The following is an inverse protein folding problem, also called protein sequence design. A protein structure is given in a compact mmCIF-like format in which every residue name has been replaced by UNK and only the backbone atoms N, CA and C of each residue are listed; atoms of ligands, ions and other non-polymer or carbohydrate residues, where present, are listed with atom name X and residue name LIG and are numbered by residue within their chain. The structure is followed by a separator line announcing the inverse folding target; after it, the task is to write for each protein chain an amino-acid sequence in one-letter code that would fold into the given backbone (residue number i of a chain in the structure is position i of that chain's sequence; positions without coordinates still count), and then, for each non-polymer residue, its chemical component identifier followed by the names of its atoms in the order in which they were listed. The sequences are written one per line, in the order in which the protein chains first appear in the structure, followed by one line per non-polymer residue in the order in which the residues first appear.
data_IF_905873953785
#
_entry.id   IF_905873953785
#
_cell.length_a   1.000
_cell.length_b   1.000
_cell.length_c   1.000
_cell.angle_alpha   90.00
_cell.angle_beta   90.00
_cell.angle_gamma   90.00
#
_symmetry.space_group_name_H-M   'P 1'
#
loop_
_entity.id
_entity.type
_entity.pdbx_description
1 polymer ?
#
# COMPACT_ATOMS: atom_id res chain seq x y z
N UNK A 1 30.82 24.21 2.00
CA UNK A 1 30.03 23.15 2.30
C UNK A 1 28.52 23.09 2.22
N UNK A 2 27.63 23.94 2.35
CA UNK A 2 26.48 23.99 2.08
C UNK A 2 26.06 23.78 0.71
N UNK A 3 26.85 24.08 -0.71
CA UNK A 3 26.72 24.17 -1.92
C UNK A 3 26.64 23.08 -2.48
N UNK A 4 27.59 22.20 -1.78
CA UNK A 4 28.08 20.69 -2.13
C UNK A 4 26.64 19.46 -2.31
N UNK A 5 26.05 19.68 -1.09
CA UNK A 5 24.58 18.83 -0.62
C UNK A 5 23.66 19.43 -0.74
N UNK A 6 23.24 20.47 -1.41
CA UNK A 6 21.67 21.40 -1.15
C UNK A 6 21.64 22.23 -2.62
N UNK A 7 20.57 22.20 -3.28
CA UNK A 7 20.60 23.30 -4.12
C UNK A 7 19.53 24.16 -3.83
N UNK A 8 20.09 25.52 -4.50
CA UNK A 8 19.79 26.22 -3.42
C UNK A 8 19.45 27.40 -4.65
N UNK A 9 18.63 27.85 -4.38
CA UNK A 9 17.50 28.96 -5.12
C UNK A 9 17.49 30.48 -4.35
N UNK A 10 17.42 31.73 -4.60
CA UNK A 10 17.24 33.05 -4.49
C UNK A 10 16.40 33.55 -5.16
N UNK A 11 15.55 33.85 -4.42
CA UNK A 11 14.08 34.34 -5.34
C UNK A 11 13.89 35.84 -4.57
N UNK A 12 12.94 36.43 -5.11
CA UNK A 12 12.63 38.21 -4.91
C UNK A 12 10.85 37.68 -4.34
N UNK A 13 10.75 39.17 -3.94
CA UNK A 13 9.07 39.04 -3.49
C UNK A 13 8.11 38.23 -4.28
N UNK A 14 8.34 38.54 -5.90
CA UNK A 14 7.33 38.17 -6.52
C UNK A 14 8.03 36.93 -7.12
N UNK A 15 8.69 35.74 -6.86
CA UNK A 15 8.95 34.27 -7.13
C UNK A 15 9.58 34.34 -8.25
N UNK A 16 10.69 35.74 -8.81
CA UNK A 16 11.17 35.64 -9.42
C UNK A 16 12.83 34.88 -9.20
N UNK A 17 13.61 34.10 -10.26
CA UNK A 17 14.60 33.64 -10.04
C UNK A 17 16.12 34.55 -9.79
N UNK A 18 16.61 34.77 -8.75
CA UNK A 18 17.83 35.86 -8.37
C UNK A 18 19.22 35.31 -9.20
N UNK A 19 19.02 34.11 -8.72
CA UNK A 19 20.37 33.60 -8.56
C UNK A 19 20.02 31.75 -7.85
N UNK A 20 20.91 31.14 -8.68
CA UNK A 20 21.07 29.24 -8.50
C UNK A 20 22.32 29.05 -8.26
N UNK A 21 22.72 27.92 -7.60
CA UNK A 21 24.04 27.43 -7.50
C UNK A 21 24.12 25.91 -8.49
N UNK A 22 25.28 25.88 -8.72
CA UNK A 22 25.83 24.85 -9.84
C UNK A 22 25.11 23.51 -9.50
N UNK A 23 24.75 22.93 -8.53
CA UNK A 23 24.28 21.61 -8.34
C UNK A 23 22.94 22.15 -9.15
N UNK A 24 21.92 22.68 -8.77
CA UNK A 24 20.46 22.93 -9.57
C UNK A 24 20.70 22.91 -10.73
N UNK A 25 21.71 24.12 -11.46
CA UNK A 25 21.96 23.93 -12.97
C UNK A 25 22.26 22.27 -13.40
N UNK A 26 23.22 21.67 -12.47
CA UNK A 26 23.41 20.36 -13.20
C UNK A 26 22.11 19.12 -12.82
N UNK A 27 21.58 19.19 -11.62
CA UNK A 27 20.75 18.54 -11.79
C UNK A 27 19.49 18.62 -12.47
N UNK A 28 18.92 19.43 -12.80
CA UNK A 28 18.02 20.32 -13.73
C UNK A 28 18.24 20.96 -15.10
N UNK A 29 19.06 20.49 -15.69
CA UNK A 29 19.58 20.49 -16.94
C UNK A 29 19.95 22.29 -17.53
N UNK A 30 19.34 22.89 -16.59
CA UNK A 30 19.22 24.48 -17.29
C UNK A 30 20.74 25.04 -17.01
N UNK A 31 20.68 26.35 -17.79
CA UNK A 31 21.92 27.45 -18.01
C UNK A 31 21.03 29.01 -17.21
N UNK A 32 22.13 29.27 -16.69
CA UNK A 32 21.88 30.32 -15.81
C UNK A 32 20.58 31.34 -16.57
N UNK A 33 20.96 31.13 -18.03
CA UNK A 33 20.38 32.11 -18.60
C UNK A 33 18.84 31.72 -18.99
N UNK A 34 18.71 30.10 -18.92
CA UNK A 34 17.07 29.67 -19.13
C UNK A 34 16.19 30.42 -18.25
N UNK A 35 17.36 30.73 -17.06
CA UNK A 35 16.11 30.53 -15.41
C UNK A 35 16.21 32.02 -14.86
N UNK A 36 17.36 32.67 -15.17
CA UNK A 36 17.36 34.24 -14.93
C UNK A 36 15.76 35.48 -15.08
N UNK A 37 15.40 35.85 -14.17
CA UNK A 37 14.43 36.24 -13.63
C UNK A 37 13.13 35.60 -14.60
N UNK A 38 13.08 34.34 -14.72
CA UNK A 38 11.82 33.85 -14.44
C UNK A 38 11.15 33.46 -13.25
N UNK A 39 9.78 33.12 -13.71
CA UNK A 39 8.75 32.70 -12.23
C UNK A 39 9.30 31.35 -11.86
N UNK A 40 9.48 31.72 -10.76
CA UNK A 40 9.84 29.44 -10.05
C UNK A 40 8.31 28.93 -9.73
N UNK A 41 7.47 29.80 -10.03
CA UNK A 41 6.18 28.68 -10.00
C UNK A 41 5.80 28.41 -11.54
N UNK A 42 6.68 28.82 -12.74
CA UNK A 42 6.36 28.04 -13.79
C UNK A 42 7.02 26.70 -13.81
N UNK A 43 8.19 26.45 -12.80
CA UNK A 43 9.43 24.93 -12.87
C UNK A 43 8.14 24.08 -11.61
N UNK A 44 7.22 24.24 -11.02
CA UNK A 44 6.99 23.58 -10.02
C UNK A 44 5.63 22.74 -10.48
N UNK A 45 5.38 21.60 -10.44
CA UNK A 45 4.73 20.54 -11.04
C UNK A 45 3.13 20.72 -9.44
N UNK A 46 2.50 21.40 -9.82
CA UNK A 46 1.73 21.62 -9.15
C UNK A 46 0.62 22.87 -8.98
N UNK A 47 -0.60 22.95 -8.17
CA UNK A 47 -1.69 23.92 -7.99
C UNK A 47 -1.04 25.42 -7.85
N UNK A 48 -0.93 26.06 -8.96
CA UNK A 48 -0.15 27.70 -8.52
C UNK A 48 -1.17 28.21 -7.38
N UNK A 49 -2.33 28.01 -7.16
CA UNK A 49 -2.98 28.29 -5.92
C UNK A 49 -2.67 27.75 -4.53
N UNK A 50 -1.93 26.97 -4.40
CA UNK A 50 -1.69 25.86 -3.48
C UNK A 50 -0.53 26.80 -2.70
N UNK A 51 0.69 27.11 -4.05
CA UNK A 51 1.81 27.82 -3.55
C UNK A 51 1.72 29.20 -3.13
N UNK A 52 0.34 30.01 -4.18
CA UNK A 52 0.44 31.61 -3.71
C UNK A 52 0.43 31.60 -2.17
N UNK A 53 -0.15 30.79 -1.67
CA UNK A 53 -1.05 30.28 0.30
C UNK A 53 0.61 30.37 0.89
N UNK A 54 1.42 29.20 0.28
CA UNK A 54 2.78 29.44 0.98
C UNK A 54 4.16 31.06 0.68
N UNK A 55 3.66 31.18 -0.36
CA UNK A 55 4.18 32.69 -0.74
C UNK A 55 3.74 33.66 0.07
N UNK A 56 2.50 33.76 0.50
CA UNK A 56 1.91 35.07 1.25
C UNK A 56 2.63 34.67 2.86
N UNK A 57 2.44 33.49 3.19
CA UNK A 57 3.18 32.69 4.76
C UNK A 57 4.53 33.42 4.75
N UNK A 58 5.76 33.30 3.40
CA UNK A 58 7.32 33.32 4.02
C UNK A 58 7.11 34.78 4.24
N UNK A 59 6.03 35.83 2.98
CA UNK A 59 6.18 37.60 3.35
C UNK A 59 5.69 37.86 4.43
N UNK A 60 5.57 37.02 5.41
CA UNK A 60 5.13 37.11 6.92
C UNK A 60 5.97 36.64 7.53
N UNK A 61 7.17 36.03 6.98
CA UNK A 61 8.11 36.10 7.63
C UNK A 61 8.07 34.35 8.23
N UNK A 62 7.13 33.84 7.77
CA UNK A 62 7.25 32.44 8.17
C UNK A 62 8.04 30.99 7.02
N UNK A 63 8.73 30.41 7.74
CA UNK A 63 9.56 29.61 6.97
C UNK A 63 8.75 28.60 6.61
N UNK A 64 8.61 27.86 5.48
CA UNK A 64 8.06 26.54 5.15
C UNK A 64 8.96 25.20 4.28
N UNK A 65 8.59 24.20 5.34
CA UNK A 65 9.28 22.79 4.83
C UNK A 65 8.04 22.25 4.03
N UNK A 66 8.68 21.02 3.30
CA UNK A 66 7.53 20.51 2.58
C UNK A 66 8.38 19.49 1.75
N UNK A 67 7.32 18.98 0.98
CA UNK A 67 7.57 18.41 -0.48
C UNK A 67 7.57 19.10 -1.36
N UNK A 68 8.02 19.39 -2.68
CA UNK A 68 7.57 20.16 -3.80
C UNK A 68 8.09 18.80 -4.99
N UNK A 69 7.89 19.48 -6.03
CA UNK A 69 8.17 18.82 -7.67
C UNK A 69 8.35 19.81 -8.32
N UNK A 70 9.58 19.60 -8.90
CA UNK A 70 10.04 20.99 -10.53
C UNK A 70 10.14 20.19 -11.06
N UNK A 71 10.00 20.79 -12.38
CA UNK A 71 10.36 20.06 -13.99
C UNK A 71 11.57 20.02 -14.19
N UNK A 72 12.60 19.35 -14.94
CA UNK A 72 13.76 19.55 -15.39
C UNK A 72 13.08 20.10 -17.11
N UNK A 73 14.51 21.08 -17.50
CA UNK A 73 14.19 21.51 -18.89
C UNK A 73 14.25 20.75 -19.84
N UNK A 74 14.03 19.21 -19.47
CA UNK A 74 13.61 18.12 -20.71
C UNK A 74 12.04 17.60 -20.19
N UNK A 75 11.80 18.21 -19.37
CA UNK A 75 10.27 17.80 -18.96
C UNK A 75 10.06 16.58 -18.35
N UNK A 76 11.38 15.97 -16.98
CA UNK A 76 11.46 14.98 -16.15
C UNK A 76 10.90 15.66 -14.71
N UNK A 77 10.09 14.97 -13.97
CA UNK A 77 9.87 15.32 -12.68
C UNK A 77 11.00 15.35 -11.80
N UNK A 78 11.63 15.98 -10.85
CA UNK A 78 12.37 15.92 -9.55
C UNK A 78 11.28 16.69 -8.62
N UNK A 79 11.65 15.62 -7.54
CA UNK A 79 11.33 14.90 -6.17
C UNK A 79 12.24 15.53 -5.12
N UNK A 80 11.68 16.97 -4.72
CA UNK A 80 12.42 17.26 -3.66
C UNK A 80 12.03 17.61 -2.10
N UNK A 81 12.55 17.37 -0.95
CA UNK A 81 12.39 17.63 -0.17
C UNK A 81 13.13 19.42 -0.30
N UNK A 82 12.06 20.48 0.60
CA UNK A 82 12.45 21.35 0.04
C UNK A 82 12.34 22.52 1.52
N UNK A 83 13.01 23.52 1.64
CA UNK A 83 12.85 24.43 2.44
C UNK A 83 13.18 25.88 2.45
N UNK A 84 12.05 26.81 2.17
CA UNK A 84 11.87 28.10 2.13
C UNK A 84 12.50 29.08 3.28
N UNK A 85 13.29 29.99 3.14
CA UNK A 85 14.13 30.57 4.54
C UNK A 85 13.48 32.07 3.71
N UNK A 86 12.58 32.96 4.88
CA UNK A 86 12.95 34.38 3.99
C UNK A 86 13.86 34.95 4.81
N UNK A 87 14.13 36.01 4.19
CA UNK A 87 16.06 36.48 3.88
C UNK A 87 15.77 37.98 4.48
N UNK A 88 16.07 38.60 5.35
CA UNK A 88 15.34 40.00 5.76
C UNK A 88 17.36 40.93 5.20
N UNK A 89 15.97 42.21 5.31
CA UNK A 89 17.12 43.26 5.17
C UNK A 89 16.15 44.16 6.06
N UNK A 90 17.12 45.37 6.93
CA UNK A 90 16.45 45.75 7.64
C UNK A 90 15.29 45.63 8.21
N UNK A 91 15.15 44.40 8.65
CA UNK A 91 13.63 44.13 9.52
C UNK A 91 12.50 43.69 8.83
N UNK A 92 12.82 43.30 7.06
CA UNK A 92 11.37 43.50 6.04
C UNK A 92 12.21 41.78 5.78
N UNK A 93 11.32 40.94 5.44
CA UNK A 93 11.74 39.86 4.23
C UNK A 93 11.95 40.69 2.55
N UNK A 94 13.17 40.98 2.48
CA UNK A 94 13.35 41.00 1.20
C UNK A 94 13.83 39.95 -0.16
N UNK A 95 13.72 38.36 0.32
CA UNK A 95 13.87 37.48 -0.72
C UNK A 95 14.28 36.44 -0.10
N UNK A 96 13.48 35.48 -0.70
CA UNK A 96 13.49 33.94 -0.38
C UNK A 96 14.37 32.64 -0.47
N UNK A 97 15.33 32.03 0.59
CA UNK A 97 16.33 31.31 -0.12
C UNK A 97 15.40 29.92 -0.11
N UNK A 98 15.79 29.36 -0.84
CA UNK A 98 15.41 27.53 -0.90
C UNK A 98 16.55 27.05 -1.08
N UNK A 99 16.53 25.96 -0.20
CA UNK A 99 17.03 24.74 -0.13
C UNK A 99 16.30 23.37 -0.12
N UNK A 100 16.82 22.86 -1.57
CA UNK A 100 16.27 21.19 -1.77
C UNK A 100 17.19 20.31 -1.79
N UNK A 101 16.59 19.42 -1.58
CA UNK A 101 17.79 18.00 -1.83
C UNK A 101 16.75 17.29 -2.79
N UNK A 102 17.45 16.00 -3.41
CA UNK A 102 16.38 15.27 -4.38
C UNK A 102 16.23 14.23 -3.53
N UNK A 103 15.01 13.42 -3.61
CA UNK A 103 14.31 12.69 -3.46
C UNK A 103 13.77 11.78 -4.47
N UNK A 104 13.79 12.05 -5.84
CA UNK A 104 13.42 11.37 -6.45
C UNK A 104 13.83 9.77 -6.56
N UNK A 105 15.01 9.56 -6.29
CA UNK A 105 15.29 7.76 -6.50
C UNK A 105 15.21 7.39 -5.53
N UNK A 106 14.23 8.41 -4.35
CA UNK A 106 13.75 7.40 -3.43
C UNK A 106 12.20 6.87 -3.43
N UNK A 107 11.81 8.10 -3.55
CA UNK A 107 10.82 7.95 -4.31
C UNK A 107 10.17 6.70 -5.52
N UNK A 108 11.18 7.14 -6.51
CA UNK A 108 10.60 6.16 -7.30
C UNK A 108 11.26 4.57 -6.71
N UNK A 109 12.17 4.46 -5.62
CA UNK A 109 12.41 3.14 -5.12
C UNK A 109 10.95 2.76 -4.46
N UNK A 110 10.54 3.61 -3.73
CA UNK A 110 9.17 3.56 -2.82
C UNK A 110 8.28 2.77 -3.49
N UNK A 111 7.92 3.71 -5.07
CA UNK A 111 7.00 3.34 -6.16
C UNK A 111 6.95 1.81 -6.77
N UNK A 112 8.18 1.58 -7.24
CA UNK A 112 8.61 0.21 -7.69
C UNK A 112 8.71 -0.60 -6.71
N UNK A 113 9.08 -0.53 -5.34
CA UNK A 113 8.50 -1.13 -4.10
C UNK A 113 7.30 -1.73 -4.00
N UNK A 114 6.23 -0.72 -3.80
CA UNK A 114 5.06 -0.80 -4.26
C UNK A 114 4.34 -1.87 -5.25
N UNK A 115 4.85 -0.91 -6.54
CA UNK A 115 3.53 -1.98 -7.74
C UNK A 115 5.10 -3.21 -7.49
N UNK A 116 5.96 -3.75 -6.77
CA UNK A 116 6.92 -4.97 -7.36
C UNK A 116 5.63 -5.93 -5.83
N UNK A 117 5.10 -5.24 -4.92
CA UNK A 117 3.93 -5.92 -4.15
C UNK A 117 2.80 -5.41 -3.61
N UNK A 118 1.90 -5.18 -4.66
CA UNK A 118 0.96 -4.83 -4.90
C UNK A 118 0.19 -5.65 -6.10
N UNK A 119 -1.11 -6.33 -5.96
CA UNK A 119 -1.98 -6.87 -7.06
C UNK A 119 -2.15 -5.46 -7.80
N UNK A 120 -2.55 -5.19 -9.38
CA UNK A 120 -2.50 -4.05 -10.07
C UNK A 120 -4.46 -3.65 -9.48
N UNK A 121 -5.31 -5.23 -9.96
CA UNK A 121 -6.70 -4.69 -9.64
C UNK A 121 -7.33 -4.10 -7.92
N UNK A 122 -6.90 -4.96 -7.30
CA UNK A 122 -7.10 -5.04 -5.62
C UNK A 122 -6.36 -4.17 -5.17
N UNK A 123 -5.29 -3.35 -5.22
CA UNK A 123 -4.19 -2.74 -4.59
C UNK A 123 -3.77 -3.37 -3.10
N UNK A 124 -4.56 -4.79 -3.24
CA UNK A 124 -4.12 -5.98 -1.68
C UNK A 124 -2.65 -6.17 -1.49
N UNK A 125 -1.68 -6.84 -0.88
CA UNK A 125 -0.70 -7.43 -0.60
C UNK A 125 -0.59 -8.47 -1.98
N UNK A 126 0.34 -8.76 -2.92
CA UNK A 126 0.44 -9.63 -3.90
C UNK A 126 0.73 -10.71 -3.23
N UNK A 127 0.82 -12.32 -3.99
CA UNK A 127 1.70 -13.07 -4.05
C UNK A 127 3.15 -13.09 -3.41
N UNK A 128 3.93 -12.02 -4.16
CA UNK A 128 5.16 -11.50 -3.91
C UNK A 128 5.86 -11.08 -1.92
N UNK A 129 4.17 -10.39 -1.93
CA UNK A 129 4.29 -9.63 -0.64
C UNK A 129 4.04 -10.64 0.42
N UNK A 130 3.18 -11.84 0.03
CA UNK A 130 2.65 -12.66 1.09
C UNK A 130 3.58 -13.69 1.42
N UNK A 131 4.73 -14.00 0.40
CA UNK A 131 6.22 -15.11 0.87
C UNK A 131 6.90 -14.13 1.64
N UNK A 132 7.40 -12.91 1.28
CA UNK A 132 8.07 -12.52 2.37
C UNK A 132 7.52 -12.08 3.96
N UNK A 133 6.02 -12.02 3.69
CA UNK A 133 5.49 -11.59 5.15
C UNK A 133 5.29 -13.26 5.83
N UNK A 134 5.38 -14.37 5.64
CA UNK A 134 5.17 -15.64 6.05
C UNK A 134 6.96 -16.00 6.70
N UNK A 135 7.58 -15.68 5.56
CA UNK A 135 9.19 -16.06 6.27
C UNK A 135 9.35 -15.03 6.94
N UNK A 136 9.08 -14.48 7.39
CA UNK A 136 8.87 -12.64 8.14
C UNK A 136 8.43 -13.31 9.67
N UNK A 137 7.36 -13.98 9.79
CA UNK A 137 6.08 -14.45 10.60
C UNK A 137 7.12 -15.92 10.99
N UNK A 138 7.09 -17.09 10.17
CA UNK A 138 7.76 -17.81 10.92
C UNK A 138 9.29 -17.80 11.68
N UNK A 139 9.44 -17.00 10.84
CA UNK A 139 10.86 -16.44 11.80
C UNK A 139 10.19 -16.02 13.55
N UNK A 140 9.27 -15.33 13.39
CA UNK A 140 8.97 -14.77 14.66
C UNK A 140 8.43 -15.46 15.82
N UNK A 141 7.71 -16.54 15.12
CA UNK A 141 6.85 -17.78 15.71
C UNK A 141 7.19 -18.62 16.22
N UNK A 142 8.46 -18.87 15.52
CA UNK A 142 9.82 -19.74 16.17
C UNK A 142 10.45 -19.04 17.27
N UNK A 143 10.83 -18.21 17.05
CA UNK A 143 11.41 -17.39 18.47
C UNK A 143 10.25 -17.32 20.05
N UNK A 144 9.34 -16.60 19.27
CA UNK A 144 8.82 -16.47 20.39
C UNK A 144 7.64 -17.77 20.60
N UNK A 145 7.69 -18.82 19.86
CA UNK A 145 7.08 -19.77 20.61
C UNK A 145 5.51 -19.84 20.35
N UNK A 146 4.64 -18.76 19.47
CA UNK A 146 3.71 -18.39 19.24
C UNK A 146 2.90 -19.42 17.56
N UNK A 147 1.77 -18.97 17.48
CA UNK A 147 0.84 -20.02 16.58
C UNK A 147 0.61 -19.14 15.40
N UNK A 148 0.10 -19.15 14.14
CA UNK A 148 -0.20 -18.52 13.54
C UNK A 148 -1.11 -19.38 12.70
N UNK A 149 -2.16 -18.82 11.66
CA UNK A 149 -2.59 -19.65 10.87
C UNK A 149 -2.76 -18.71 9.29
N UNK A 150 -2.93 -19.71 8.59
CA UNK A 150 -3.24 -19.29 7.10
C UNK A 150 -4.09 -19.95 6.90
N UNK A 151 -5.25 -18.34 6.06
CA UNK A 151 -6.16 -19.19 5.22
C UNK A 151 -6.78 -18.60 3.97
N UNK A 152 -6.72 -19.59 3.21
CA UNK A 152 -6.90 -19.96 1.64
C UNK A 152 -8.36 -19.40 1.76
N UNK A 153 -8.60 -18.40 0.68
CA UNK A 153 -9.97 -17.89 0.73
C UNK A 153 -10.36 -18.43 -1.17
N UNK A 154 -11.51 -18.70 -1.20
CA UNK A 154 -11.24 -18.28 -2.83
C UNK A 154 -12.96 -18.20 -2.96
N UNK A 155 -13.51 -17.32 -3.87
CA UNK A 155 -15.49 -17.12 -4.92
C UNK A 155 -15.47 -18.00 -4.70
N UNK A 156 -16.95 -18.49 -4.41
CA UNK A 156 -17.22 -19.96 -4.80
C UNK A 156 -17.87 -19.46 -6.39
N UNK A 157 -18.01 -19.98 -7.41
CA UNK A 157 -18.56 -19.50 -8.58
C UNK A 157 -18.49 -18.39 -9.51
N UNK A 158 -17.17 -17.83 -9.04
CA UNK A 158 -16.70 -16.86 -9.42
C UNK A 158 -16.93 -16.35 -11.31
N UNK A 159 -16.53 -17.94 -11.97
CA UNK A 159 -17.03 -17.43 -13.24
C UNK A 159 -18.37 -17.56 -13.64
N UNK A 160 -18.93 -17.98 -12.90
CA UNK A 160 -20.76 -17.59 -13.40
C UNK A 160 -20.98 -16.08 -13.14
N UNK A 161 -20.01 -15.67 -12.25
CA UNK A 161 -20.40 -14.11 -12.19
C UNK A 161 -19.78 -13.26 -13.44
N UNK A 162 -18.94 -13.34 -13.66
CA UNK A 162 -18.16 -13.03 -14.69
C UNK A 162 -19.15 -13.58 -16.40
N UNK A 163 -19.07 -14.56 -16.61
CA UNK A 163 -20.22 -15.13 -17.53
C UNK A 163 -21.36 -14.75 -17.46
N UNK A 164 -22.17 -13.91 -16.51
CA UNK A 164 -23.59 -13.55 -16.44
C UNK A 164 -23.73 -12.04 -16.29
N UNK A 165 -22.47 -11.46 -15.75
CA UNK A 165 -22.55 -9.50 -15.48
C UNK A 165 -21.31 -8.63 -16.13
N UNK A 166 -20.50 -9.96 -17.19
CA UNK A 166 -19.21 -9.58 -17.45
C UNK A 166 -18.11 -9.20 -15.96
N UNK A 167 -16.76 -9.28 -17.06
CA UNK A 167 -15.68 -9.15 -16.28
C UNK A 167 -15.65 -7.79 -15.34
N UNK A 168 -15.77 -6.70 -16.19
CA UNK A 168 -15.50 -5.33 -15.43
C UNK A 168 -16.63 -5.66 -13.93
N UNK A 169 -17.71 -6.38 -13.98
CA UNK A 169 -18.57 -6.75 -12.51
C UNK A 169 -17.91 -7.44 -11.82
N UNK A 170 -17.36 -8.27 -12.03
CA UNK A 170 -16.00 -9.16 -11.85
C UNK A 170 -14.96 -8.62 -10.78
N UNK A 171 -14.33 -7.77 -11.50
CA UNK A 171 -13.28 -6.97 -11.02
C UNK A 171 -13.69 -6.29 -10.09
N UNK A 172 -15.05 -5.17 -10.37
CA UNK A 172 -15.46 -4.74 -9.09
C UNK A 172 -15.96 -5.45 -7.89
N UNK A 173 -16.54 -6.82 -7.89
CA UNK A 173 -16.49 -7.50 -6.74
C UNK A 173 -15.11 -7.66 -5.80
N UNK A 174 -13.91 -8.32 -7.03
CA UNK A 174 -13.06 -8.34 -5.75
C UNK A 174 -12.70 -7.48 -5.26
N UNK A 175 -12.65 -5.95 -5.99
CA UNK A 175 -12.16 -5.24 -5.17
C UNK A 175 -12.83 -4.89 -3.80
N UNK A 176 -14.16 -5.28 -4.13
CA UNK A 176 -15.09 -4.50 -2.56
C UNK A 176 -14.95 -5.51 -1.92
N UNK A 177 -14.76 -7.17 -2.60
CA UNK A 177 -14.25 -8.01 -1.78
C UNK A 177 -13.11 -7.87 -0.63
N UNK A 178 -11.89 -7.27 -0.82
CA UNK A 178 -10.81 -7.35 -0.62
C UNK A 178 -10.93 -5.85 0.06
N UNK A 179 -11.41 -4.96 -0.15
CA UNK A 179 -12.18 -3.51 0.85
C UNK A 179 -12.90 -3.83 1.86
N UNK A 180 -13.53 -4.40 1.84
CA UNK A 180 -14.26 -5.08 2.82
C UNK A 180 -13.92 -5.86 3.96
N UNK A 181 -13.28 -6.92 3.39
CA UNK A 181 -12.35 -7.87 4.47
C UNK A 181 -11.09 -7.05 5.07
N UNK A 182 -10.07 -6.58 4.25
CA UNK A 182 -9.27 -5.77 4.40
C UNK A 182 -9.54 -4.69 5.77
N UNK A 183 -10.44 -4.29 6.05
CA UNK A 183 -10.85 -3.48 6.89
C UNK A 183 -11.75 -4.25 8.40
N UNK A 184 -11.20 -5.82 8.46
CA UNK A 184 -11.64 -6.46 9.59
C UNK A 184 -10.25 -5.77 10.53
N UNK A 185 -10.45 -5.81 11.81
CA UNK A 185 -9.84 -6.02 12.36
C UNK A 185 -8.71 -7.37 12.57
N UNK A 186 -7.31 -6.90 12.83
CA UNK A 186 -6.07 -7.80 12.41
C UNK A 186 -5.95 -8.15 11.12
N UNK A 187 -6.71 -7.47 9.98
CA UNK A 187 -6.28 -8.14 8.44
C UNK A 187 -5.75 -7.09 8.00
N UNK A 188 -5.55 -5.55 8.08
CA UNK A 188 -5.05 -4.86 7.72
C UNK A 188 -3.53 -5.41 7.03
N UNK A 189 -3.48 -5.44 5.87
CA UNK A 189 -1.65 -5.27 5.30
C UNK A 189 -1.72 -6.96 5.30
N UNK A 190 -2.73 -7.87 5.78
CA UNK A 190 -2.46 -9.63 6.16
C UNK A 190 -3.70 -9.93 5.61
N UNK A 191 -4.30 -9.49 4.38
CA UNK A 191 -4.75 -10.04 3.35
C UNK A 191 -4.15 -9.94 2.30
N UNK A 192 -3.94 -10.92 1.19
CA UNK A 192 -3.24 -11.14 -0.04
C UNK A 192 -4.18 -11.61 -1.10
N UNK A 193 -3.80 -10.94 -2.27
CA UNK A 193 -4.80 -11.42 -3.69
C UNK A 193 -3.74 -11.93 -4.30
N UNK A 194 -4.05 -13.34 -4.30
CA UNK A 194 -3.27 -14.20 -5.05
C UNK A 194 -3.38 -14.00 -6.87
N UNK A 195 -4.34 -14.60 -7.08
CA UNK A 195 -4.23 -14.58 -8.32
C UNK A 195 -5.93 -14.24 -8.74
N UNK A 196 -6.64 -14.20 -9.79
CA UNK A 196 -8.12 -14.67 -10.02
C UNK A 196 -9.38 -14.18 -9.00
N UNK A 197 -9.77 -15.15 -8.28
CA UNK A 197 -10.46 -15.59 -7.20
C UNK A 197 -10.21 -15.64 -5.71
N UNK A 198 -8.59 -16.02 -5.90
CA UNK A 198 -8.09 -16.33 -4.67
C UNK A 198 -7.05 -15.39 -3.67
N UNK A 199 -7.61 -15.49 -2.70
CA UNK A 199 -7.17 -14.64 -1.61
C UNK A 199 -6.42 -15.44 -0.34
N UNK A 200 -5.08 -14.95 0.40
CA UNK A 200 -4.74 -15.70 1.29
C UNK A 200 -4.43 -14.91 2.47
N UNK A 201 -5.26 -14.78 3.32
CA UNK A 201 -5.51 -14.35 4.94
C UNK A 201 -3.86 -14.70 6.05
N UNK A 202 -2.98 -14.31 6.87
CA UNK A 202 -2.48 -14.14 7.52
C UNK A 202 -2.58 -14.16 9.08
N UNK A 203 -2.99 -15.21 9.29
CA UNK A 203 -3.60 -14.38 11.07
C UNK A 203 -2.64 -14.85 12.08
N UNK A 204 -2.03 -13.52 12.33
CA UNK A 204 -1.11 -13.80 13.71
C UNK A 204 -1.15 -14.39 14.84
N UNK A 205 -2.45 -14.40 15.20
CA UNK A 205 -3.13 -14.83 16.36
C UNK A 205 -4.35 -16.01 16.16
N UNK A 206 -4.00 -17.32 16.03
CA UNK A 206 -5.26 -18.24 15.81
C UNK A 206 -6.12 -18.61 16.89
N UNK A 207 -5.89 -17.87 18.10
CA UNK A 207 -6.83 -17.70 19.39
C UNK A 207 -8.15 -17.02 18.81
N UNK A 208 -7.87 -16.29 17.72
CA UNK A 208 -9.43 -15.25 17.04
C UNK A 208 -9.59 -16.12 15.65
N UNK A 209 -9.05 -17.22 14.75
CA UNK A 209 -9.28 -18.15 14.01
C UNK A 209 -10.71 -18.03 13.87
N UNK A 210 -12.03 -18.78 14.40
CA UNK A 210 -13.66 -19.06 14.39
C UNK A 210 -14.43 -17.21 14.32
N UNK A 211 -13.72 -16.70 15.06
CA UNK A 211 -14.53 -15.11 15.16
C UNK A 211 -13.65 -13.98 14.14
N UNK A 212 -12.66 -14.31 13.05
CA UNK A 212 -12.51 -14.07 12.29
C UNK A 212 -13.10 -13.85 10.64
N UNK A 213 -13.28 -15.68 11.04
CA UNK A 213 -13.69 -16.20 9.80
C UNK A 213 -15.63 -16.22 10.14
N UNK A 214 -16.48 -15.84 11.18
CA UNK A 214 -17.54 -15.08 11.22
C UNK A 214 -17.50 -14.08 10.31
N UNK A 215 -16.69 -13.20 11.37
CA UNK A 215 -16.78 -11.59 10.56
C UNK A 215 -16.74 -11.41 9.01
N UNK A 216 -15.52 -12.50 8.65
CA UNK A 216 -15.54 -12.54 7.15
C UNK A 216 -16.65 -12.92 6.43
N UNK A 217 -17.21 -13.73 7.11
CA UNK A 217 -18.54 -14.90 6.39
C UNK A 217 -20.12 -13.63 6.42
N UNK A 218 -20.03 -12.82 7.85
CA UNK A 218 -20.83 -12.01 7.80
C UNK A 218 -20.40 -10.74 7.08
N UNK A 219 -19.22 -10.08 6.49
CA UNK A 219 -19.17 -9.28 5.74
C UNK A 219 -19.54 -9.67 4.08
N UNK A 220 -19.38 -11.44 3.79
CA UNK A 220 -19.73 -11.36 2.21
C UNK A 220 -21.54 -12.01 2.42
N UNK A 221 -22.07 -12.01 3.08
CA UNK A 221 -23.45 -12.79 3.38
C UNK A 221 -24.43 -11.08 2.98
N UNK A 222 -23.79 -9.96 3.55
CA UNK A 222 -24.77 -8.55 2.67
C UNK A 222 -24.73 -8.60 1.45
N UNK A 223 -24.20 -9.40 0.11
CA UNK A 223 -24.34 -9.34 -0.83
C UNK A 223 -23.48 -8.26 -1.43
N UNK A 224 -23.84 -7.90 -2.60
CA UNK A 224 -22.23 -6.18 -3.21
C UNK A 224 -23.83 -5.87 -4.09
N UNK A 225 -23.76 -4.46 -4.32
CA UNK A 225 -24.21 -3.66 -4.62
C UNK A 225 -23.30 -3.27 -5.88
N UNK A 226 -23.25 -3.61 -7.49
CA UNK A 226 -22.20 -2.84 -8.05
C UNK A 226 -22.84 -2.44 -9.54
N UNK A 227 -22.87 -1.37 -9.75
CA UNK A 227 -23.50 -0.77 -10.64
C UNK A 227 -25.01 -0.90 -11.09
N UNK A 228 -25.57 -1.07 -10.12
CA UNK A 228 -27.45 -1.47 -10.12
C UNK A 228 -27.76 -3.09 -10.30
N UNK A 229 -26.33 -3.41 -10.21
CA UNK A 229 -26.35 -5.35 -9.71
C UNK A 229 -26.59 -5.49 -8.45
N UNK A 230 -27.68 -5.95 -8.11
CA UNK A 230 -27.29 -7.18 -6.63
C UNK A 230 -26.79 -8.45 -6.74
N UNK A 231 -25.17 -8.91 -6.12
CA UNK A 231 -24.77 -10.20 -6.54
C UNK A 231 -24.11 -10.32 -5.22
N UNK A 232 -24.90 -11.97 -4.93
CA UNK A 232 -24.64 -12.61 -3.60
C UNK A 232 -23.31 -13.58 -4.05
N UNK A 233 -22.37 -13.64 -3.63
CA UNK A 233 -21.73 -14.84 -3.56
C UNK A 233 -21.01 -15.52 -1.94
N UNK A 234 -20.94 -16.75 -2.39
CA UNK A 234 -19.84 -17.56 -1.17
C UNK A 234 -18.47 -17.67 -1.25
N UNK A 235 -18.00 -17.86 -0.31
CA UNK A 235 -17.03 -18.13 -0.53
C UNK A 235 -16.57 -19.45 0.54
N UNK A 236 -14.90 -19.74 -0.23
CA UNK A 236 -15.02 -21.34 0.86
C UNK A 236 -13.16 -20.66 1.32
N UNK A 237 -13.15 -21.26 2.53
CA UNK A 237 -12.02 -20.83 3.09
C UNK A 237 -11.63 -22.43 3.74
N UNK A 238 -10.15 -22.82 3.21
CA UNK A 238 -9.00 -23.75 4.13
C UNK A 238 -8.12 -23.21 4.63
N UNK A 239 -7.81 -23.79 5.98
CA UNK A 239 -7.07 -23.39 7.17
C UNK A 239 -6.12 -24.26 7.88
N UNK A 240 -4.77 -23.48 7.58
CA UNK A 240 -3.59 -24.72 8.64
C UNK A 240 -3.01 -23.51 9.00
N UNK A 241 -1.97 -24.13 10.43
CA UNK A 241 -1.87 -23.51 11.62
C UNK A 241 -0.36 -23.98 11.83
N UNK A 242 0.44 -22.81 11.68
CA UNK A 242 1.43 -23.16 12.34
C UNK A 242 2.21 -23.19 13.45
N UNK A 243 2.64 -24.30 14.05
CA UNK A 243 3.90 -25.18 13.81
C UNK A 243 2.82 -26.71 13.34
N UNK A 244 1.95 -26.42 13.77
CA UNK A 244 1.02 -28.09 13.92
C UNK A 244 0.61 -28.75 12.74
N UNK A 245 0.67 -28.04 11.49
CA UNK A 245 0.11 -28.32 10.09
C UNK A 245 1.50 -28.79 9.38
N UNK A 246 2.57 -27.59 9.35
CA UNK A 246 3.72 -27.60 9.49
C UNK A 246 4.52 -26.48 9.48
N UNK A 247 6.42 -26.67 9.70
CA UNK A 247 6.93 -25.43 9.49
C UNK A 247 7.43 -25.00 8.08
N UNK A 248 6.88 -25.39 7.12
CA UNK A 248 7.40 -24.66 6.15
C UNK A 248 6.18 -24.11 5.48
N UNK A 249 6.42 -22.87 4.95
CA UNK A 249 5.42 -21.81 4.75
C UNK A 249 4.61 -22.19 2.98
N UNK A 250 5.55 -23.06 2.59
CA UNK A 250 4.66 -23.80 0.79
C UNK A 250 3.94 -24.76 1.33
N UNK A 251 4.22 -25.57 2.41
CA UNK A 251 3.64 -26.93 2.62
C UNK A 251 2.31 -26.17 3.41
N UNK A 252 2.28 -25.23 4.33
CA UNK A 252 1.14 -24.37 4.58
C UNK A 252 0.10 -24.07 3.99
N UNK A 253 0.66 -22.91 3.07
CA UNK A 253 -0.37 -22.36 1.62
C UNK A 253 -0.99 -23.98 1.20
N UNK A 254 0.05 -24.94 0.44
CA UNK A 254 -0.87 -26.67 0.38
C UNK A 254 -1.75 -27.21 0.68
N UNK A 255 -1.59 -27.28 2.14
CA UNK A 255 -2.40 -27.65 2.79
C UNK A 255 -3.99 -26.76 3.19
N UNK A 256 -3.85 -25.46 3.16
CA UNK A 256 -5.08 -24.46 3.29
C UNK A 256 -5.71 -25.02 1.51
N UNK A 257 -4.78 -24.85 0.71
CA UNK A 257 -5.70 -25.08 -0.85
C UNK A 257 -6.78 -26.56 -0.31
N UNK A 258 -5.73 -27.45 -0.08
CA UNK A 258 -6.49 -28.79 0.02
C UNK A 258 -7.67 -28.52 0.70
N UNK A 259 -7.36 -28.16 1.52
CA UNK A 259 -8.65 -27.52 2.73
C UNK A 259 -9.47 -26.59 2.45
N UNK A 260 -9.46 -26.01 1.68
CA UNK A 260 -9.93 -24.85 1.15
C UNK A 260 -11.07 -25.74 -0.16
N UNK A 261 -10.74 -26.50 -0.91
CA UNK A 261 -11.39 -27.47 -1.90
C UNK A 261 -12.33 -28.39 -1.13
N UNK A 262 -11.75 -28.99 -0.20
CA UNK A 262 -12.93 -30.05 0.47
C UNK A 262 -14.07 -28.91 1.05
N UNK A 263 -13.91 -27.69 1.53
CA UNK A 263 -15.15 -26.92 2.09
C UNK A 263 -15.68 -26.45 0.94
N UNK A 264 -15.42 -25.74 -0.68
CA UNK A 264 -16.28 -25.84 -1.95
C UNK A 264 -16.98 -27.06 -1.85
N UNK A 265 -17.07 -28.30 -1.37
CA UNK A 265 -18.29 -29.23 -1.59
C UNK A 265 -19.38 -28.85 -0.38
N UNK A 266 -19.30 -28.13 0.43
CA UNK A 266 -20.42 -27.48 1.16
C UNK A 266 -21.46 -26.28 0.68
N UNK A 267 -22.79 -26.40 0.88
CA UNK A 267 -23.04 -25.20 0.35
C UNK A 267 -23.22 -24.23 1.34
N UNK A 268 -23.36 -22.71 0.47
CA UNK A 268 -22.81 -21.72 1.14
C UNK A 268 -21.86 -21.32 1.80
N UNK A 269 -21.47 -20.25 2.82
CA UNK A 269 -19.98 -20.07 3.32
C UNK A 269 -19.46 -21.28 4.17
N UNK A 270 -18.39 -21.88 3.57
CA UNK A 270 -17.81 -23.03 4.60
C UNK A 270 -16.03 -22.87 4.92
N UNK A 271 -15.84 -23.40 6.08
CA UNK A 271 -14.37 -23.62 6.10
C UNK A 271 -13.94 -24.69 6.64
N UNK A 272 -12.65 -25.51 6.61
CA UNK A 272 -12.65 -26.30 6.95
C UNK A 272 -11.01 -26.22 7.10
N UNK A 273 -10.67 -26.98 7.93
CA UNK A 273 -9.10 -27.16 8.77
C UNK A 273 -8.31 -27.84 8.06
N UNK A 274 -7.15 -27.97 7.69
CA UNK A 274 -6.22 -29.25 7.26
C UNK A 274 -6.43 -30.37 8.13
N UNK A 275 -6.03 -31.76 7.51
CA UNK A 275 -6.58 -32.81 7.76
C UNK A 275 -5.43 -33.32 9.49
N UNK A 276 -4.56 -32.86 8.91
CA UNK A 276 -3.44 -32.66 9.97
C UNK A 276 -3.81 -31.74 11.25
N UNK A 277 -4.42 -30.62 11.39
CA UNK A 277 -5.15 -29.69 12.75
C UNK A 277 -6.19 -30.31 12.84
N UNK A 278 -7.31 -31.21 11.48
CA UNK A 278 -8.03 -31.58 12.52
C UNK A 278 -7.90 -32.81 13.41
N UNK A 279 -7.33 -33.39 13.40
CA UNK A 279 -6.44 -34.34 14.58
C UNK A 279 -6.31 -33.72 15.96
N UNK A 280 -6.01 -32.89 15.96
CA UNK A 280 -5.14 -31.56 16.65
C UNK A 280 -5.94 -31.31 17.85
N UNK A 281 -7.03 -30.67 17.08
CA UNK A 281 -8.91 -30.48 17.72
C UNK A 281 -9.66 -31.09 18.26
N UNK A 282 -9.76 -32.64 17.75
CA UNK A 282 -10.63 -33.64 17.85
C UNK A 282 -9.62 -34.19 19.32
N UNK A 283 -8.33 -34.48 19.20
CA UNK A 283 -7.82 -34.79 21.02
C UNK A 283 -8.18 -33.95 21.92
N UNK A 284 -7.86 -32.81 21.42
CA UNK A 284 -8.20 -31.58 22.55
C UNK A 284 -9.86 -31.36 22.88
N UNK A 285 -10.68 -31.55 21.94
CA UNK A 285 -12.20 -31.60 22.45
C UNK A 285 -12.38 -33.07 22.91
N UNK A 286 -11.45 -33.90 23.36
CA UNK A 286 -11.79 -35.23 23.88
C UNK A 286 -11.19 -35.38 25.01
N UNK A 287 -10.40 -34.60 25.44
CA UNK A 287 -9.79 -34.11 26.47
C UNK A 287 -10.74 -33.18 27.81
N UNK A 288 -11.79 -32.63 27.83
CA UNK A 288 -13.12 -32.08 28.38
C UNK A 288 -13.80 -32.56 28.57
N UNK A 289 -14.03 -34.41 28.94
CA UNK A 289 -14.89 -34.78 29.58
C UNK A 289 -14.47 -35.59 31.10
#
# INVERSE_FOLDING_TARGET
MLNQNFMIIQLTSEAKIMEVNELFLEKFHYTIDDLKMGDYLDYVNGEKAEWQKVWDELWQGKQWNGESCLVTKYGELKWLESTFIPVYNNGNVHQVMTLHVDKTDQKNAEKWKQLAFRHELTNLPNRRKLLTSMDELICRAEQDGTKFAVLFMDINQFKVVNDSYGHTIGDLLLIEIGKRVSKLPSLDERLFHMSGDEFIILLEDSAKLDSVIGSIFAQIEKGFELEGHYIEVNISIGVSIYPDDSVNARRLMELADEAMYEAKTKAGNAYEYSRESSLVVMMNKGNLK
#
